data_IF_324977953500
#
_entry.id   IF_324977953500
#
_cell.length_a   1.000
_cell.length_b   1.000
_cell.length_c   1.000
_cell.angle_alpha   90.00
_cell.angle_beta   90.00
_cell.angle_gamma   90.00
#
_symmetry.space_group_name_H-M   'P 1'
#
loop_
_entity.id
_entity.type
_entity.pdbx_description
1 polymer ?
#
# COMPACT_ATOMS: atom_id res chain seq x y z
N UNK A 1 3.81 3.16 -21.24
CA UNK A 1 2.65 3.67 -20.31
C UNK A 1 3.04 2.39 -19.59
N UNK A 2 3.77 2.62 -17.99
CA UNK A 2 3.47 1.77 -16.75
C UNK A 2 2.60 1.38 -15.87
N UNK A 3 1.63 0.64 -16.30
CA UNK A 3 0.90 0.98 -14.68
C UNK A 3 0.94 -0.05 -13.73
N UNK A 4 1.19 0.24 -12.44
CA UNK A 4 1.39 -0.49 -11.09
C UNK A 4 -0.50 -0.17 -10.67
N UNK A 5 -0.95 -1.25 -10.22
CA UNK A 5 -2.27 -1.33 -9.14
C UNK A 5 -1.87 -2.04 -8.22
N UNK A 6 -2.81 -1.47 -7.13
CA UNK A 6 -2.45 -2.50 -6.18
C UNK A 6 -4.14 -2.34 -5.47
N UNK A 7 -4.45 -3.41 -4.86
CA UNK A 7 -5.60 -3.32 -3.91
C UNK A 7 -5.70 -2.92 -2.42
N UNK A 8 -6.29 -1.83 -1.99
CA UNK A 8 -5.95 -1.81 -0.52
C UNK A 8 -7.09 -2.26 -0.10
N UNK A 9 -7.01 -2.79 1.26
CA UNK A 9 -8.02 -3.61 1.68
C UNK A 9 -7.92 -2.39 3.10
N UNK A 10 -8.63 -2.20 4.28
CA UNK A 10 -9.28 -1.30 5.20
C UNK A 10 -9.86 -2.38 5.96
N UNK A 11 -9.98 -2.64 7.36
CA UNK A 11 -10.80 -3.08 8.32
C UNK A 11 -10.84 -2.89 9.27
N UNK A 12 -11.57 -3.01 10.67
CA UNK A 12 -11.64 -3.00 11.49
C UNK A 12 -11.09 -4.09 12.51
N UNK A 13 -10.43 -3.97 13.66
CA UNK A 13 -10.09 -5.09 14.09
C UNK A 13 -10.97 -5.41 15.55
N UNK A 14 -11.74 -6.60 15.64
CA UNK A 14 -12.87 -6.85 15.84
C UNK A 14 -12.54 -6.88 17.54
N UNK A 15 -11.79 -7.01 18.05
CA UNK A 15 -11.84 -6.80 19.68
C UNK A 15 -10.51 -5.48 19.81
N UNK A 16 -11.05 -4.78 20.53
CA UNK A 16 -10.14 -3.58 22.04
C UNK A 16 -10.87 -4.20 23.11
N UNK A 17 -10.03 -3.89 24.12
CA UNK A 17 -10.30 -3.75 25.15
C UNK A 17 -11.71 -2.63 25.62
N UNK A 18 -11.90 -3.02 26.33
CA UNK A 18 -13.75 -1.70 26.69
C UNK A 18 -12.73 -0.85 26.93
N UNK A 19 -13.10 0.14 26.07
CA UNK A 19 -12.58 1.66 26.61
C UNK A 19 -11.04 1.84 25.77
N UNK A 20 -10.75 0.65 24.44
CA UNK A 20 -9.66 1.13 23.54
C UNK A 20 -10.74 1.65 21.75
N UNK A 21 -9.67 2.56 21.75
CA UNK A 21 -10.44 3.19 20.37
C UNK A 21 -10.37 2.31 19.04
N UNK A 22 -11.18 2.19 18.16
CA UNK A 22 -11.32 1.21 17.49
C UNK A 22 -9.89 0.98 16.50
N UNK A 23 -9.15 -0.26 16.42
CA UNK A 23 -7.65 -0.32 15.31
C UNK A 23 -7.97 -0.09 14.07
N UNK A 24 -7.62 -0.05 13.26
CA UNK A 24 -7.72 0.05 11.89
C UNK A 24 -6.80 -0.63 11.42
N UNK A 25 -6.46 -1.65 10.53
CA UNK A 25 -5.59 -2.59 10.02
C UNK A 25 -5.61 -1.83 8.35
N UNK A 26 -4.76 -1.93 7.95
CA UNK A 26 -4.64 -1.57 6.48
C UNK A 26 -3.85 -3.38 6.09
N UNK A 27 -3.97 -3.25 4.20
CA UNK A 27 -3.44 -4.02 3.58
C UNK A 27 -3.84 -3.67 1.82
N UNK A 28 -2.19 -3.36 1.71
CA UNK A 28 -2.00 -3.83 0.31
C UNK A 28 -1.81 -5.26 -0.45
N UNK A 29 -2.20 -5.33 -1.48
CA UNK A 29 -2.16 -6.39 -2.63
C UNK A 29 -1.91 -6.40 -3.88
N UNK A 30 -1.17 -6.77 -4.16
CA UNK A 30 -0.48 -6.81 -5.80
C UNK A 30 -1.44 -7.81 -6.60
N UNK A 31 -2.22 -7.32 -7.33
CA UNK A 31 -3.27 -8.36 -8.33
C UNK A 31 -2.39 -9.26 -9.25
N UNK A 32 -1.24 -8.53 -9.35
CA UNK A 32 -0.49 -9.92 -10.51
C UNK A 32 0.23 -10.37 -9.70
N UNK A 33 0.52 -10.70 -8.57
CA UNK A 33 1.32 -11.33 -7.71
C UNK A 33 0.91 -12.34 -6.35
N UNK A 34 -0.08 -11.70 -6.44
CA UNK A 34 -1.28 -11.99 -5.28
C UNK A 34 -0.42 -11.84 -3.50
N UNK A 35 0.42 -11.18 -4.18
CA UNK A 35 1.91 -10.64 -2.69
C UNK A 35 0.96 -10.00 -1.79
N UNK A 36 0.75 -9.98 -0.53
CA UNK A 36 -0.05 -8.99 0.53
C UNK A 36 1.35 -8.32 1.18
N UNK A 37 1.09 -7.06 1.61
CA UNK A 37 1.50 -6.33 2.83
C UNK A 37 0.71 -6.20 3.86
N UNK A 38 0.92 -5.99 4.96
CA UNK A 38 -0.20 -5.55 5.97
C UNK A 38 0.71 -4.32 6.75
N UNK A 39 -0.37 -3.36 7.33
CA UNK A 39 0.18 -2.15 7.77
C UNK A 39 -0.80 -1.74 9.24
N UNK A 40 0.17 -1.25 10.00
CA UNK A 40 -0.38 -0.99 11.44
C UNK A 40 -0.80 0.63 11.20
N UNK A 41 -0.30 1.23 10.58
CA UNK A 41 -1.03 2.93 10.33
C UNK A 41 -0.53 3.00 9.26
N UNK A 42 -1.57 4.66 8.93
CA UNK A 42 -1.78 4.94 7.31
C UNK A 42 -0.34 5.93 6.82
N UNK A 43 0.60 5.81 7.70
CA UNK A 43 1.97 6.85 8.33
C UNK A 43 2.83 5.38 7.49
N UNK A 44 2.72 4.07 8.00
CA UNK A 44 3.38 2.99 7.64
C UNK A 44 3.13 2.78 5.90
N UNK A 45 1.63 2.95 5.66
CA UNK A 45 1.57 2.69 4.44
C UNK A 45 2.07 3.75 3.71
N UNK A 46 1.72 4.92 3.44
CA UNK A 46 2.35 6.06 2.80
C UNK A 46 3.55 6.21 2.50
N UNK A 47 4.66 5.61 3.61
CA UNK A 47 6.22 5.09 3.42
C UNK A 47 6.17 4.27 2.44
N UNK A 48 5.78 2.68 2.66
CA UNK A 48 5.79 1.95 1.92
C UNK A 48 5.53 2.60 0.19
N UNK A 49 4.24 3.28 0.17
CA UNK A 49 4.44 3.83 -1.19
C UNK A 49 5.31 5.06 -1.84
N UNK A 50 5.81 5.67 -0.93
CA UNK A 50 6.82 6.58 -1.36
C UNK A 50 8.26 6.15 -1.34
N UNK A 51 8.40 5.39 -1.09
CA UNK A 51 9.24 4.43 -1.35
C UNK A 51 9.82 3.82 -2.22
N UNK A 52 8.16 3.31 -2.67
CA UNK A 52 8.18 2.03 -3.50
C UNK A 52 8.11 2.76 -5.04
N UNK A 53 7.43 3.77 -4.92
CA UNK A 53 7.80 5.12 -6.10
C UNK A 53 8.67 5.82 -6.61
N UNK A 54 9.61 6.04 -5.42
CA UNK A 54 11.15 6.45 -5.24
C UNK A 54 12.14 5.03 -6.26
N UNK A 55 11.44 3.62 -6.09
CA UNK A 55 12.40 2.47 -6.39
C UNK A 55 11.63 2.31 -8.30
N UNK A 56 10.53 3.06 -8.25
CA UNK A 56 10.52 2.89 -9.92
C UNK A 56 11.73 3.21 -10.66
N UNK A 57 11.65 3.01 -11.95
CA UNK A 57 12.59 3.48 -13.28
C UNK A 57 11.87 4.11 -13.50
N UNK A 58 12.52 5.60 -13.92
CA UNK A 58 11.84 7.11 -14.42
C UNK A 58 11.27 5.94 -15.56
N UNK A 59 10.26 6.55 -16.26
CA UNK A 59 9.01 6.06 -17.42
C UNK A 59 10.28 6.79 -18.43
N UNK A 60 10.92 5.76 -19.24
CA UNK A 60 11.87 6.20 -20.14
C UNK A 60 10.73 6.90 -21.14
N UNK A 61 10.62 7.53 -21.48
CA UNK A 61 9.46 8.50 -22.77
C UNK A 61 10.19 7.49 -24.05
N UNK A 62 10.13 7.03 -24.51
CA UNK A 62 10.92 7.07 -26.13
C UNK A 62 11.09 7.87 -27.11
N UNK A 63 10.37 9.03 -26.67
CA UNK A 63 9.89 10.10 -27.64
C UNK A 63 11.46 11.13 -27.85
N UNK A 64 12.17 10.82 -26.86
CA UNK A 64 13.38 12.09 -26.98
C UNK A 64 14.62 10.58 -27.65
N UNK A 65 15.00 10.52 -28.85
CA UNK A 65 15.91 10.04 -29.56
C UNK A 65 15.54 10.79 -30.71
#
# INVERSE_FOLDING_TARGET
>A
MHYHSFILTLWREPEGLPNAPPVWRYALENPHTGERIGFRSVAELTRFLNQWVALLPPTSDPRES
#
